data_IF_217863558990
#
_entry.id   IF_217863558990
#
_cell.length_a   1.000
_cell.length_b   1.000
_cell.length_c   1.000
_cell.angle_alpha   90.00
_cell.angle_beta   90.00
_cell.angle_gamma   90.00
#
_symmetry.space_group_name_H-M   'P 1'
#
loop_
_entity.id
_entity.type
_entity.pdbx_description
1 polymer ?
#
# COMPACT_ATOMS: atom_id res chain seq x y z
N UNK A 1 35.98 0.29 5.92
CA UNK A 1 34.89 1.81 6.30
C UNK A 1 34.93 2.90 4.91
N UNK A 2 33.84 3.21 4.15
CA UNK A 2 34.13 4.19 3.24
C UNK A 2 33.18 5.27 3.29
N UNK A 3 33.42 6.52 3.42
CA UNK A 3 32.29 7.36 2.90
C UNK A 3 32.07 7.65 2.11
N UNK A 4 31.10 7.68 1.31
CA UNK A 4 30.66 8.04 -0.45
C UNK A 4 29.62 8.94 -0.31
N UNK A 5 29.52 9.79 -1.41
CA UNK A 5 28.48 10.43 -1.82
C UNK A 5 27.89 9.70 -2.48
N UNK A 6 26.15 9.84 -2.46
CA UNK A 6 25.22 9.36 -3.02
C UNK A 6 25.47 9.26 -4.36
N UNK A 7 26.07 10.23 -4.78
CA UNK A 7 26.09 10.20 -6.81
C UNK A 7 26.87 8.36 -6.80
N UNK A 8 27.85 8.21 -5.69
CA UNK A 8 29.13 7.39 -6.01
C UNK A 8 28.25 5.80 -5.32
N UNK A 9 27.17 5.63 -4.27
CA UNK A 9 26.80 5.27 -4.05
C UNK A 9 26.17 3.95 -5.00
N UNK A 10 26.24 2.39 -5.29
CA UNK A 10 25.64 1.55 -6.38
C UNK A 10 24.43 0.85 -5.23
N UNK A 11 23.42 -0.15 -6.28
CA UNK A 11 23.23 -1.24 -5.85
C UNK A 11 24.25 -2.37 -5.25
N UNK A 12 23.93 -3.54 -4.27
CA UNK A 12 24.84 -4.44 -4.02
C UNK A 12 25.76 -3.65 -3.04
N UNK A 13 25.99 -2.54 -2.76
CA UNK A 13 27.02 -1.82 -1.50
C UNK A 13 26.18 -2.23 -0.33
N UNK A 14 26.74 -2.44 1.00
CA UNK A 14 26.74 -3.25 1.89
C UNK A 14 26.72 -1.66 2.73
N UNK A 15 25.32 -0.98 3.60
CA UNK A 15 26.19 0.30 4.78
C UNK A 15 26.84 -0.44 5.92
N UNK A 16 27.94 0.52 6.19
CA UNK A 16 28.51 0.03 7.55
C UNK A 16 28.06 0.75 8.69
N UNK A 17 26.83 2.22 8.37
CA UNK A 17 26.79 2.44 9.55
C UNK A 17 25.04 2.70 9.37
N UNK A 18 24.29 2.56 10.16
CA UNK A 18 22.83 3.82 10.46
C UNK A 18 22.92 4.83 9.52
N UNK A 19 21.64 4.82 8.66
CA UNK A 19 21.27 6.62 8.04
C UNK A 19 20.33 7.00 9.03
N UNK A 20 20.39 7.95 9.56
CA UNK A 20 19.14 9.25 10.54
C UNK A 20 19.42 9.96 9.55
N UNK A 21 17.61 10.29 9.69
CA UNK A 21 17.21 11.36 9.17
C UNK A 21 17.72 12.53 10.47
N UNK A 22 18.13 13.81 9.77
CA UNK A 22 17.97 15.03 10.56
C UNK A 22 17.23 15.52 11.47
N UNK A 23 15.98 14.75 11.76
CA UNK A 23 14.97 14.92 12.63
C UNK A 23 14.99 13.55 13.65
N UNK A 24 16.23 12.66 13.63
CA UNK A 24 16.61 11.46 14.79
C UNK A 24 15.77 10.14 14.01
N UNK A 25 15.05 10.21 13.32
CA UNK A 25 14.97 9.00 12.23
C UNK A 25 15.64 7.70 11.81
N UNK A 26 15.58 6.65 12.09
CA UNK A 26 16.37 5.67 11.23
C UNK A 26 15.72 5.46 9.97
N UNK A 27 16.38 5.86 8.98
CA UNK A 27 15.58 5.33 7.60
C UNK A 27 16.31 4.46 7.21
N UNK A 28 17.27 3.40 7.58
CA UNK A 28 18.46 2.33 6.83
C UNK A 28 19.11 2.29 7.83
N UNK A 29 19.47 0.88 8.76
CA UNK A 29 20.55 0.44 9.30
C UNK A 29 21.51 -0.06 8.79
N UNK A 30 22.58 -0.72 9.75
CA UNK A 30 23.74 -0.95 9.22
C UNK A 30 23.80 -1.96 9.07
N UNK A 31 24.46 -2.86 8.13
CA UNK A 31 25.05 -4.21 7.58
C UNK A 31 23.63 -4.32 6.02
N UNK A 32 22.77 -3.47 6.14
CA UNK A 32 21.72 -3.28 4.90
C UNK A 32 22.41 -3.25 3.33
N UNK A 33 22.05 -4.38 2.80
CA UNK A 33 22.75 -4.13 1.01
C UNK A 33 21.43 -2.91 0.36
N UNK A 34 22.22 -1.75 -0.04
CA UNK A 34 21.85 -0.92 -1.08
C UNK A 34 20.85 -1.57 -2.11
N UNK A 35 19.89 -1.26 -2.09
CA UNK A 35 19.21 -1.17 -3.18
C UNK A 35 18.68 -0.19 -4.49
N UNK A 36 18.72 -0.16 -5.48
CA UNK A 36 18.19 0.77 -6.45
C UNK A 36 17.00 1.32 -6.25
N UNK A 37 15.87 0.98 -5.13
CA UNK A 37 15.10 2.17 -4.29
C UNK A 37 15.77 2.74 -3.37
N UNK A 38 16.52 2.24 -3.15
CA UNK A 38 17.18 2.97 -1.62
C UNK A 38 18.07 4.70 -1.84
N UNK A 39 18.13 4.15 -3.05
CA UNK A 39 18.97 5.00 -4.09
C UNK A 39 18.01 6.91 -3.86
N UNK A 40 17.00 5.93 -4.39
CA UNK A 40 15.49 6.84 -4.86
C UNK A 40 15.71 7.80 -3.63
N UNK A 41 15.23 6.56 -2.18
CA UNK A 41 15.16 7.02 -1.07
C UNK A 41 16.14 8.33 -0.10
N UNK A 42 17.62 7.78 -0.60
CA UNK A 42 18.16 8.91 0.06
C UNK A 42 17.97 10.08 -0.70
N UNK A 43 18.26 10.04 -1.55
CA UNK A 43 17.68 11.45 -2.92
C UNK A 43 16.64 12.21 -2.34
N UNK A 44 15.53 11.98 -2.34
CA UNK A 44 14.00 12.15 -1.22
C UNK A 44 14.01 12.64 -0.32
N UNK A 45 15.43 12.49 0.82
CA UNK A 45 15.67 12.62 1.80
C UNK A 45 16.45 13.82 2.00
N UNK A 46 17.16 13.80 0.91
CA UNK A 46 18.22 14.69 0.72
C UNK A 46 19.42 14.73 1.87
N UNK A 47 19.51 13.02 1.89
CA UNK A 47 20.91 12.11 2.53
C UNK A 47 22.22 12.89 1.32
N UNK A 48 23.21 13.47 2.12
CA UNK A 48 24.46 13.57 0.72
C UNK A 48 25.24 12.76 1.03
N UNK A 49 25.53 12.00 2.16
CA UNK A 49 26.53 10.60 2.13
C UNK A 49 26.30 10.00 2.91
N UNK A 50 26.77 8.72 2.91
CA UNK A 50 26.64 7.26 3.39
C UNK A 50 27.95 6.93 3.94
N UNK A 51 27.79 5.98 4.76
CA UNK A 51 29.36 4.85 5.46
C UNK A 51 28.72 3.06 4.86
N UNK A 52 29.48 3.14 3.72
CA UNK A 52 29.43 1.81 3.47
C UNK A 52 30.59 1.05 3.55
N UNK A 53 30.62 -0.29 3.90
CA UNK A 53 31.85 -1.65 4.10
C UNK A 53 32.52 -1.40 2.68
N UNK A 54 33.97 -1.68 3.35
CA UNK A 54 34.86 -1.99 1.85
C UNK A 54 34.80 -3.52 1.37
N UNK A 55 34.62 -3.79 0.19
CA UNK A 55 34.49 -4.78 -0.56
C UNK A 55 33.99 -4.34 -1.93
N UNK A 56 34.41 -5.84 -2.62
CA UNK A 56 33.98 -6.10 -4.01
C UNK A 56 32.54 -6.39 -3.87
N UNK A 57 31.19 -5.69 -4.40
CA UNK A 57 29.94 -5.88 -4.29
C UNK A 57 29.82 -6.43 -5.90
N UNK A 58 28.97 -7.15 -5.61
CA UNK A 58 28.34 -7.93 -7.03
C UNK A 58 27.28 -6.97 -7.29
N UNK A 59 27.04 -6.13 -8.50
CA UNK A 59 26.28 -5.01 -8.87
C UNK A 59 24.76 -6.30 -9.27
N UNK A 60 23.66 -5.70 -8.60
CA UNK A 60 22.49 -5.81 -8.81
C UNK A 60 21.78 -4.88 -9.44
N UNK A 61 21.46 -5.62 -10.65
CA UNK A 61 20.34 -4.36 -11.72
C UNK A 61 19.44 -4.63 -10.84
N UNK A 62 18.35 -5.22 -10.62
CA UNK A 62 16.83 -5.11 -9.75
C UNK A 62 16.82 -6.46 -8.63
N UNK A 63 16.18 -5.87 -7.80
CA UNK A 63 16.07 -6.97 -6.88
C UNK A 63 14.47 -7.40 -7.38
N UNK A 64 14.43 -9.16 -6.99
CA UNK A 64 13.35 -9.78 -7.34
C UNK A 64 12.12 -8.99 -6.97
N UNK A 65 12.43 -8.56 -5.36
CA UNK A 65 10.85 -7.70 -4.90
C UNK A 65 10.66 -6.40 -5.68
N UNK A 66 11.61 -5.76 -5.92
CA UNK A 66 11.18 -4.93 -6.56
C UNK A 66 10.58 -4.83 -8.07
N UNK A 67 11.09 -5.95 -8.71
CA UNK A 67 10.75 -6.64 -10.24
C UNK A 67 8.99 -7.29 -10.31
N UNK A 68 8.61 -7.39 -8.84
CA UNK A 68 7.34 -7.80 -8.34
C UNK A 68 6.46 -6.75 -7.94
N UNK A 69 7.11 -5.62 -7.48
CA UNK A 69 6.56 -4.71 -7.39
C UNK A 69 5.93 -3.58 -8.74
N UNK A 70 6.74 -3.28 -9.00
CA UNK A 70 6.80 -3.03 -10.51
C UNK A 70 5.65 -3.82 -11.28
N UNK A 71 6.17 -4.74 -11.41
CA UNK A 71 4.79 -6.14 -12.03
C UNK A 71 3.35 -5.94 -11.51
N UNK A 72 3.22 -5.99 -10.32
CA UNK A 72 2.19 -6.14 -9.62
C UNK A 72 1.19 -4.34 -10.23
N UNK A 73 2.22 -3.10 -10.28
CA UNK A 73 1.66 -2.14 -10.38
C UNK A 73 1.10 -1.97 -12.00
N UNK A 74 1.84 -2.28 -13.27
CA UNK A 74 1.72 -2.49 -14.33
C UNK A 74 0.72 -3.81 -14.85
N UNK A 75 0.71 -4.70 -13.72
CA UNK A 75 -0.84 -5.39 -14.24
C UNK A 75 -1.90 -4.77 -13.47
N UNK A 76 -2.10 -4.35 -12.69
CA UNK A 76 -3.30 -3.10 -11.96
C UNK A 76 -3.94 -2.33 -12.65
N UNK A 77 -2.85 -1.66 -13.26
CA UNK A 77 -2.83 -0.51 -14.68
C UNK A 77 -3.67 -1.06 -15.68
N UNK A 78 -3.01 -2.08 -16.21
CA UNK A 78 -3.61 -2.94 -17.34
C UNK A 78 -5.40 -3.41 -17.15
N UNK A 79 -5.37 -3.77 -15.89
CA UNK A 79 -6.74 -4.10 -15.25
C UNK A 79 -7.64 -2.92 -15.42
N UNK A 80 -7.31 -1.83 -14.25
CA UNK A 80 -7.67 -0.57 -15.07
C UNK A 80 -8.43 -0.15 -15.87
N UNK A 81 -7.96 -0.22 -16.98
CA UNK A 81 -7.37 0.33 -18.36
C UNK A 81 -8.42 -0.71 -18.94
N UNK A 82 -8.78 -1.95 -19.03
CA UNK A 82 -9.38 -2.94 -19.63
C UNK A 82 -10.86 -2.61 -18.80
N UNK A 83 -10.82 -2.27 -17.30
CA UNK A 83 -12.07 -2.30 -16.68
C UNK A 83 -12.77 -0.75 -17.22
N UNK A 84 -12.03 0.21 -17.87
CA UNK A 84 -12.30 1.59 -17.83
C UNK A 84 -13.21 1.24 -19.35
N UNK A 85 -12.31 0.46 -20.38
CA UNK A 85 -12.87 0.17 -22.06
C UNK A 85 -14.38 -0.74 -21.99
N UNK A 86 -14.81 -1.25 -20.78
CA UNK A 86 -15.75 -2.41 -20.88
C UNK A 86 -15.06 -3.55 -21.43
N UNK A 87 -13.93 -4.07 -21.45
CA UNK A 87 -13.18 -5.53 -21.75
C UNK A 87 -12.73 -6.20 -20.97
N UNK A 88 -13.02 -7.58 -21.27
CA UNK A 88 -13.11 -8.50 -20.38
C UNK A 88 -11.61 -8.86 -20.16
N UNK A 89 -10.96 -9.11 -18.85
CA UNK A 89 -9.25 -8.77 -18.18
C UNK A 89 -9.48 -10.30 -18.05
N UNK A 90 -8.37 -10.80 -17.79
CA UNK A 90 -7.72 -11.66 -17.81
C UNK A 90 -7.04 -11.77 -16.05
N UNK A 91 -8.14 -12.36 -14.82
CA UNK A 91 -8.06 -12.08 -13.36
C UNK A 91 -7.16 -12.92 -12.93
N UNK A 92 -6.71 -14.03 -13.62
CA UNK A 92 -5.96 -14.98 -13.15
C UNK A 92 -4.36 -14.46 -13.25
N UNK A 93 -3.98 -14.07 -13.98
CA UNK A 93 -2.54 -12.86 -13.96
C UNK A 93 -2.81 -11.70 -12.66
N UNK A 94 -4.21 -11.21 -11.85
CA UNK A 94 -4.13 -10.38 -10.40
C UNK A 94 -3.76 -11.62 -9.52
N UNK A 95 -4.04 -13.18 -9.54
CA UNK A 95 -4.53 -14.12 -9.02
C UNK A 95 -3.35 -14.28 -8.40
N UNK A 96 -1.87 -14.34 -9.32
CA UNK A 96 -0.99 -14.54 -9.64
C UNK A 96 -0.14 -14.03 -8.78
N UNK A 97 -0.10 -12.29 -9.44
CA UNK A 97 0.51 -11.26 -8.60
C UNK A 97 0.02 -11.38 -7.22
N UNK A 98 -0.83 -11.36 -7.04
CA UNK A 98 -1.31 -11.51 -5.31
C UNK A 98 -0.49 -12.76 -4.66
N UNK A 99 -0.53 -14.00 -5.17
CA UNK A 99 0.03 -15.25 -4.68
C UNK A 99 1.65 -14.80 -4.21
N UNK A 100 2.37 -14.00 -5.46
CA UNK A 100 3.79 -13.78 -5.08
C UNK A 100 4.36 -13.34 -3.88
N UNK A 101 3.24 -11.79 -4.16
CA UNK A 101 3.05 -10.92 -3.45
C UNK A 101 2.99 -11.52 -1.49
N UNK A 102 2.24 -12.34 -1.92
CA UNK A 102 1.79 -12.99 -0.66
C UNK A 102 2.92 -13.89 -0.06
N UNK A 103 3.48 -14.77 -1.23
CA UNK A 103 4.90 -15.43 -0.67
C UNK A 103 5.78 -14.68 -0.10
N UNK A 104 6.04 -13.45 -0.80
CA UNK A 104 7.17 -13.11 -0.66
C UNK A 104 6.99 -12.37 0.74
N UNK A 105 5.52 -11.66 1.18
CA UNK A 105 5.65 -11.25 2.39
C UNK A 105 5.69 -12.12 3.17
N UNK A 106 5.25 -13.39 3.56
CA UNK A 106 5.42 -14.54 3.88
C UNK A 106 7.27 -14.72 4.80
N UNK A 107 7.70 -14.83 3.39
CA UNK A 107 9.23 -15.20 3.73
C UNK A 107 10.09 -13.53 4.18
N UNK A 108 9.72 -12.56 3.45
CA UNK A 108 10.20 -11.29 4.40
C UNK A 108 9.61 -10.09 4.09
N UNK A 109 8.73 -9.49 5.23
CA UNK A 109 7.59 -9.06 5.65
C UNK A 109 8.46 -7.71 5.76
N UNK A 110 9.67 -7.67 6.01
CA UNK A 110 10.30 -6.32 6.28
C UNK A 110 11.04 -5.62 4.92
N UNK A 111 11.21 -6.56 4.05
CA UNK A 111 11.97 -6.11 2.54
C UNK A 111 10.25 -5.45 1.86
N UNK A 112 9.49 -5.96 1.84
CA UNK A 112 8.15 -5.66 1.62
C UNK A 112 7.94 -4.62 2.23
N UNK A 113 7.71 -4.01 3.53
CA UNK A 113 6.95 -2.88 3.74
C UNK A 113 8.18 -1.81 3.58
N UNK A 114 9.83 -2.17 3.62
CA UNK A 114 10.72 -1.20 2.69
C UNK A 114 10.69 -0.78 1.43
N UNK A 115 9.28 -1.42 0.42
CA UNK A 115 9.04 -1.01 -0.98
C UNK A 115 7.89 -0.17 -0.99
N UNK A 116 7.13 -0.16 0.13
CA UNK A 116 5.38 0.44 0.30
C UNK A 116 6.14 1.97 0.27
N UNK A 117 5.43 2.66 -0.08
CA UNK A 117 5.40 4.20 0.12
C UNK A 117 6.53 4.94 -0.80
N UNK A 118 6.76 4.38 -2.04
CA UNK A 118 7.98 4.92 -3.22
C UNK A 118 7.21 4.94 -3.97
N UNK A 119 6.93 6.18 -4.58
CA UNK A 119 5.78 6.48 -5.27
C UNK A 119 6.49 6.83 -6.42
N UNK A 120 6.45 7.21 -7.99
CA UNK A 120 6.58 8.08 -8.87
C UNK A 120 5.40 8.80 -9.03
N UNK A 121 4.72 10.12 -9.03
CA UNK A 121 4.10 11.04 -9.56
C UNK A 121 2.70 10.18 -10.00
N UNK A 122 3.57 9.92 -11.38
CA UNK A 122 2.62 9.58 -12.39
C UNK A 122 1.95 7.64 -12.83
N UNK A 123 2.50 7.30 -11.56
CA UNK A 123 2.01 5.69 -11.00
C UNK A 123 1.21 5.71 -9.81
N UNK A 124 0.81 6.88 -9.12
CA UNK A 124 0.09 7.01 -8.16
C UNK A 124 -1.13 5.56 -7.72
N UNK A 125 -1.73 5.85 -8.38
CA UNK A 125 -3.26 5.04 -7.96
C UNK A 125 -2.75 3.85 -8.25
N UNK A 126 -1.75 2.75 -9.02
CA UNK A 126 -1.75 1.82 -8.89
C UNK A 126 -0.52 1.30 -8.33
N UNK A 127 0.00 2.02 -7.48
CA UNK A 127 1.47 1.58 -6.58
C UNK A 127 0.27 1.69 -5.28
N UNK A 128 -0.46 2.69 -4.95
CA UNK A 128 -1.40 2.79 -4.45
C UNK A 128 -2.16 1.54 -3.84
N UNK A 129 -2.70 0.91 -4.77
CA UNK A 129 -3.18 -0.40 -4.35
C UNK A 129 -2.22 -1.43 -4.12
N UNK A 130 -1.11 -2.01 -4.58
CA UNK A 130 -0.09 -2.58 -4.49
C UNK A 130 0.32 -2.52 -2.48
N UNK A 131 0.93 -1.42 -2.20
CA UNK A 131 0.77 -1.21 -0.87
C UNK A 131 0.21 -1.26 -0.03
N UNK A 132 -1.60 -0.95 -0.58
CA UNK A 132 -2.92 -1.58 0.15
C UNK A 132 -2.83 -2.79 0.72
N UNK A 133 -2.65 -3.79 -0.50
CA UNK A 133 -2.69 -5.26 -0.83
C UNK A 133 -0.95 -5.52 0.42
N UNK A 134 -0.22 -5.28 0.08
CA UNK A 134 0.85 -5.92 1.39
C UNK A 134 0.71 -5.21 2.50
N UNK A 135 0.54 -4.16 2.75
CA UNK A 135 -0.30 -3.65 4.49
C UNK A 135 -1.60 -4.77 5.20
N UNK A 136 -2.11 -5.03 3.97
CA UNK A 136 -3.73 -6.03 4.04
C UNK A 136 -2.96 -7.50 4.27
N UNK A 137 -2.21 -8.08 3.56
CA UNK A 137 -1.70 -9.42 3.60
C UNK A 137 -0.64 -9.29 5.15
N UNK A 138 -0.22 -8.26 5.24
CA UNK A 138 0.77 -8.07 6.62
C UNK A 138 -0.75 -8.58 7.67
N UNK A 139 -1.40 -7.61 7.88
CA UNK A 139 -2.13 -7.63 8.90
C UNK A 139 -3.08 -8.80 9.02
N UNK A 140 -3.49 -9.73 7.86
CA UNK A 140 -4.03 -10.67 7.52
C UNK A 140 -3.14 -11.44 8.46
N UNK A 141 -1.87 -11.85 7.71
CA UNK A 141 -0.90 -12.89 8.47
C UNK A 141 -0.94 -12.47 10.02
N UNK A 142 -0.91 -11.56 10.70
CA UNK A 142 -0.38 -11.60 12.26
C UNK A 142 -2.07 -11.84 12.99
N UNK A 143 -3.21 -11.62 12.01
CA UNK A 143 -4.42 -11.79 12.36
C UNK A 143 -4.52 -13.71 12.37
N UNK A 144 -3.54 -14.45 12.09
CA UNK A 144 -3.63 -15.87 11.91
C UNK A 144 -4.62 -16.41 10.83
N UNK A 145 -4.74 -15.29 9.88
CA UNK A 145 -5.27 -16.29 8.49
C UNK A 145 -4.42 -17.24 8.10
N UNK A 146 -5.43 -17.93 7.40
CA UNK A 146 -4.76 -19.00 6.07
C UNK A 146 -4.86 -18.49 4.92
N UNK A 147 -4.45 -19.40 4.19
CA UNK A 147 -3.53 -18.85 2.49
C UNK A 147 -5.04 -18.37 1.94
N UNK A 148 -6.27 -19.43 2.17
CA UNK A 148 -7.70 -18.67 1.14
C UNK A 148 -8.20 -17.52 1.56
N UNK A 149 -8.11 -17.46 2.98
CA UNK A 149 -9.03 -15.62 3.42
C UNK A 149 -7.37 -15.08 2.78
N UNK A 150 -6.21 -15.11 3.45
CA UNK A 150 -5.18 -13.82 2.83
C UNK A 150 -4.92 -13.88 1.05
N UNK A 151 -4.97 -14.62 0.27
CA UNK A 151 -5.40 -14.71 -1.24
C UNK A 151 -7.08 -13.75 -1.56
N UNK A 152 -7.90 -13.54 -0.62
CA UNK A 152 -9.28 -13.56 -0.35
C UNK A 152 -8.79 -11.86 -0.49
N UNK A 153 -8.25 -11.44 0.77
CA UNK A 153 -7.98 -10.55 1.41
C UNK A 153 -6.52 -9.70 0.19
N UNK A 154 -5.89 -9.72 -0.42
CA UNK A 154 -5.16 -10.04 -1.39
C UNK A 154 -5.39 -9.43 -2.04
N UNK A 155 -6.19 -10.20 -3.04
CA UNK A 155 -7.25 -10.11 -4.38
C UNK A 155 -8.06 -8.37 -4.18
N UNK A 156 -8.86 -8.86 -2.80
CA UNK A 156 -9.84 -7.24 -2.53
C UNK A 156 -9.16 -6.13 -2.47
N UNK A 157 -8.08 -6.27 -1.72
CA UNK A 157 -7.02 -4.93 -1.32
C UNK A 157 -6.50 -4.47 -2.68
N UNK A 158 -5.99 -5.21 -3.42
CA UNK A 158 -5.62 -4.90 -4.60
C UNK A 158 -6.55 -4.38 -5.55
N UNK A 159 -7.60 -4.77 -5.83
CA UNK A 159 -8.65 -4.31 -6.71
C UNK A 159 -9.76 -3.01 -6.02
N UNK A 160 -9.20 -2.75 -4.53
CA UNK A 160 -10.85 -2.03 -3.94
C UNK A 160 -11.21 -1.43 -4.72
N UNK A 161 -9.93 -0.73 -5.60
CA UNK A 161 -10.67 0.98 -6.17
C UNK A 161 -11.06 0.14 -7.58
N UNK A 162 -11.25 -0.81 -7.80
CA UNK A 162 -11.46 -0.92 -9.68
C UNK A 162 -12.54 0.40 -9.88
N UNK A 163 -13.50 0.36 -9.08
CA UNK A 163 -14.80 1.08 -9.54
C UNK A 163 -14.54 2.32 -10.15
N UNK A 164 -13.02 2.82 -9.40
CA UNK A 164 -12.78 4.53 -10.37
C UNK A 164 -12.77 4.40 -11.68
N UNK A 165 -12.60 3.40 -12.33
CA UNK A 165 -12.55 3.35 -13.81
C UNK A 165 -13.91 3.75 -14.17
N UNK A 166 -15.12 3.97 -13.28
CA UNK A 166 -16.24 4.35 -14.08
C UNK A 166 -16.84 6.01 -13.42
N UNK A 167 -15.97 6.29 -12.87
CA UNK A 167 -15.98 7.47 -11.92
C UNK A 167 -15.82 8.39 -13.10
N UNK A 168 -16.69 9.50 -13.46
CA UNK A 168 -16.06 10.88 -14.61
C UNK A 168 -14.78 11.19 -14.55
N UNK A 169 -13.67 11.67 -15.01
CA UNK A 169 -12.79 11.72 -14.87
C UNK A 169 -12.46 13.12 -14.45
N UNK A 170 -13.38 14.00 -14.43
CA UNK A 170 -13.37 15.26 -14.03
C UNK A 170 -13.30 15.29 -13.20
N UNK A 171 -14.15 14.41 -11.98
CA UNK A 171 -14.39 14.34 -10.70
C UNK A 171 -12.94 14.17 -9.96
N UNK A 172 -12.28 12.56 -11.13
CA UNK A 172 -11.35 12.35 -9.93
C UNK A 172 -9.96 12.90 -10.43
N UNK A 173 -9.94 13.94 -11.39
CA UNK A 173 -8.54 14.72 -11.43
C UNK A 173 -8.80 15.68 -10.67
N UNK A 174 -10.34 16.90 -10.58
CA UNK A 174 -10.19 17.54 -10.07
C UNK A 174 -9.67 18.05 -9.05
N UNK A 175 -8.99 19.67 -9.56
CA UNK A 175 -7.87 20.25 -8.67
C UNK A 175 -8.79 20.63 -7.41
N UNK A 176 -8.52 20.41 -5.87
CA UNK A 176 -9.33 21.01 -4.93
C UNK A 176 -10.50 19.97 -4.58
N UNK A 177 -11.38 20.62 -3.61
CA UNK A 177 -12.33 19.43 -2.71
C UNK A 177 -13.67 19.41 -3.48
N UNK A 178 -14.50 18.43 -3.78
CA UNK A 178 -15.31 17.92 -4.48
C UNK A 178 -16.65 18.66 -3.83
N UNK A 179 -17.51 18.97 -4.62
CA UNK A 179 -18.90 19.29 -3.95
C UNK A 179 -20.39 18.35 -3.54
N UNK A 180 -20.69 18.06 -2.71
CA UNK A 180 -21.69 17.45 -1.93
C UNK A 180 -22.03 16.17 -3.05
N UNK A 181 -22.55 16.99 -4.61
CA UNK A 181 -23.08 16.25 -5.59
C UNK A 181 -21.93 15.22 -6.09
N UNK A 182 -20.77 16.03 -6.68
CA UNK A 182 -19.23 15.02 -6.97
C UNK A 182 -19.14 14.43 -6.11
N UNK A 183 -18.82 14.20 -4.76
CA UNK A 183 -18.87 13.18 -3.73
C UNK A 183 -19.78 12.01 -3.82
N UNK A 184 -20.70 12.58 -3.87
CA UNK A 184 -21.58 11.24 -4.07
C UNK A 184 -21.18 10.46 -4.97
N UNK A 185 -21.06 11.38 -6.28
CA UNK A 185 -20.62 10.33 -7.77
C UNK A 185 -19.05 9.55 -7.49
N UNK A 186 -18.31 10.34 -6.58
CA UNK A 186 -16.74 9.81 -5.84
C UNK A 186 -17.25 8.28 -5.47
N UNK A 187 -18.83 8.35 -3.86
CA UNK A 187 -18.82 7.22 -3.65
C UNK A 187 -19.37 6.31 -4.13
N UNK A 188 -19.76 5.95 -5.44
CA UNK A 188 -20.59 5.03 -6.67
C UNK A 188 -19.52 4.63 -6.62
N UNK A 189 -17.71 4.25 -6.95
CA UNK A 189 -16.88 3.51 -6.85
C UNK A 189 -16.65 2.45 -6.11
N UNK A 190 -17.24 2.13 -5.03
CA UNK A 190 -17.70 0.97 -3.97
C UNK A 190 -18.47 0.12 -4.60
N UNK A 191 -19.54 0.59 -5.31
CA UNK A 191 -20.95 -0.05 -5.61
C UNK A 191 -19.84 -0.65 -7.15
N UNK A 192 -19.75 0.53 -8.03
CA UNK A 192 -19.27 -0.04 -9.42
C UNK A 192 -17.75 -0.92 -9.25
N UNK A 193 -17.07 -1.35 -8.04
CA UNK A 193 -15.95 -2.06 -8.16
C UNK A 193 -16.45 -3.61 -7.50
N UNK A 194 -17.65 -3.25 -6.48
CA UNK A 194 -18.56 -4.39 -6.33
C UNK A 194 -19.18 -5.42 -7.49
N UNK A 195 -19.88 -4.92 -8.28
CA UNK A 195 -20.18 -4.81 -9.42
C UNK A 195 -19.13 -5.70 -10.44
N UNK A 196 -17.97 -4.63 -10.55
CA UNK A 196 -17.19 -5.20 -12.05
C UNK A 196 -16.37 -6.72 -11.11
N UNK A 197 -16.21 -6.85 -9.80
CA UNK A 197 -15.52 -8.04 -9.25
C UNK A 197 -16.57 -8.81 -9.21
N UNK A 198 -17.33 -8.76 -8.92
CA UNK A 198 -18.76 -9.87 -8.92
C UNK A 198 -19.37 -10.58 -9.97
N UNK A 199 -19.90 -9.93 -11.19
CA UNK A 199 -20.01 -10.26 -12.47
C UNK A 199 -19.15 -10.26 -13.52
N UNK A 200 -18.48 -9.27 -13.58
CA UNK A 200 -17.45 -9.21 -14.70
C UNK A 200 -16.29 -10.00 -14.66
N UNK A 201 -15.62 -9.61 -12.94
CA UNK A 201 -14.22 -11.00 -12.87
C UNK A 201 -15.00 -12.11 -12.22
N UNK A 202 -15.92 -12.40 -11.78
CA UNK A 202 -16.40 -13.57 -10.51
C UNK A 202 -15.65 -14.10 -9.92
N UNK A 203 -14.89 -13.38 -8.89
CA UNK A 203 -14.06 -13.36 -8.04
C UNK A 203 -14.77 -14.02 -6.69
N UNK A 204 -16.20 -13.93 -6.56
CA UNK A 204 -16.70 -13.97 -5.46
C UNK A 204 -17.03 -13.17 -4.24
N UNK A 205 -18.24 -13.44 -3.64
CA UNK A 205 -18.37 -12.21 -2.85
C UNK A 205 -17.75 -11.75 -1.82
N UNK A 206 -16.90 -12.50 -0.88
CA UNK A 206 -15.68 -12.11 -0.18
C UNK A 206 -14.81 -10.99 -0.58
N UNK A 207 -14.07 -10.71 -1.84
CA UNK A 207 -13.35 -10.28 -2.78
C UNK A 207 -14.40 -8.95 -3.15
N UNK A 208 -15.68 -8.97 -3.42
CA UNK A 208 -16.39 -8.15 -3.94
C UNK A 208 -16.90 -7.31 -2.83
N UNK A 209 -17.20 -7.56 -1.62
CA UNK A 209 -17.47 -7.43 -0.45
C UNK A 209 -16.32 -6.38 0.16
N UNK A 210 -14.78 -6.10 -0.27
CA UNK A 210 -14.40 -5.64 0.88
C UNK A 210 -14.24 -4.58 -0.48
N UNK A 211 -14.27 -4.00 -1.74
CA UNK A 211 -14.16 -3.00 -2.48
C UNK A 211 -15.80 -2.55 -2.15
N UNK A 212 -17.17 -3.03 -2.01
CA UNK A 212 -17.90 -2.33 -1.38
C UNK A 212 -17.91 -1.62 -0.09
N UNK A 213 -17.25 -2.17 0.71
CA UNK A 213 -17.10 -1.83 2.17
C UNK A 213 -16.20 -1.13 3.02
N UNK A 214 -15.08 -0.96 1.77
CA UNK A 214 -13.49 -0.44 2.54
C UNK A 214 -13.88 0.85 2.65
N UNK A 215 -14.40 1.67 2.82
CA UNK A 215 -14.97 3.00 2.92
C UNK A 215 -15.96 2.94 4.15
N UNK A 216 -16.45 2.02 4.35
CA UNK A 216 -17.81 2.17 6.05
C UNK A 216 -16.55 1.96 6.98
N UNK A 217 -16.92 2.52 8.16
CA UNK A 217 -16.40 3.28 9.24
C UNK A 217 -17.08 2.14 10.86
N UNK A 218 -16.06 2.06 11.66
CA UNK A 218 -16.79 1.56 12.74
C UNK A 218 -17.67 1.83 13.62
N UNK A 219 -17.42 2.95 13.38
CA UNK A 219 -19.38 4.02 14.07
C UNK A 219 -20.34 3.97 13.23
N UNK A 220 -20.30 3.65 11.88
CA UNK A 220 -21.31 3.70 10.80
C UNK A 220 -21.48 4.97 10.12
N UNK A 221 -20.93 5.60 10.13
CA UNK A 221 -20.44 6.96 9.54
C UNK A 221 -19.76 6.88 8.32
N UNK A 222 -19.66 5.44 7.70
CA UNK A 222 -19.38 5.39 6.62
C UNK A 222 -19.84 5.69 5.23
N UNK A 223 -20.01 4.99 4.22
CA UNK A 223 -20.49 4.78 2.94
C UNK A 223 -19.66 3.15 2.01
N UNK A 224 -20.89 2.71 1.08
CA UNK A 224 -21.99 3.58 0.87
C UNK A 224 -23.40 2.84 1.63
N UNK A 225 -23.07 1.88 2.83
CA UNK A 225 -24.40 1.65 3.30
C UNK A 225 -24.77 2.08 4.86
N UNK A 226 -23.57 2.84 5.73
CA UNK A 226 -23.37 3.22 6.79
C UNK A 226 -23.78 2.37 7.91
N UNK A 227 -22.84 0.94 7.39
CA UNK A 227 -23.02 -0.33 8.34
C UNK A 227 -21.69 0.13 9.65
N UNK A 228 -21.79 -0.48 10.73
CA UNK A 228 -20.97 -0.17 11.71
C UNK A 228 -20.72 -1.52 12.58
N UNK A 229 -19.17 -1.46 13.06
CA UNK A 229 -18.87 -2.71 13.56
C UNK A 229 -18.91 -3.75 13.00
N UNK A 230 -19.06 -4.89 13.93
CA UNK A 230 -19.07 -6.15 13.51
C UNK A 230 -20.26 -6.35 12.07
N UNK A 231 -21.07 -5.31 11.68
CA UNK A 231 -21.81 -5.88 10.61
C UNK A 231 -20.96 -5.37 9.12
N UNK A 232 -19.71 -4.48 9.20
CA UNK A 232 -18.52 -5.00 8.58
C UNK A 232 -17.73 -6.19 7.71
N UNK A 233 -17.78 -6.39 6.54
CA UNK A 233 -16.84 -7.54 6.37
C UNK A 233 -15.83 -7.12 7.15
N UNK A 234 -14.85 -8.56 7.56
CA UNK A 234 -13.39 -8.61 8.47
C UNK A 234 -12.49 -7.71 7.82
N UNK A 235 -12.59 -8.44 6.37
CA UNK A 235 -11.55 -8.54 5.55
C UNK A 235 -11.36 -6.65 4.90
N UNK A 236 -12.80 -5.98 4.75
CA UNK A 236 -13.28 -4.62 4.35
C UNK A 236 -11.98 -3.73 5.85
N UNK A 237 -12.95 -4.15 6.70
CA UNK A 237 -12.31 -3.19 8.02
C UNK A 237 -10.44 -3.51 7.73
N UNK A 238 -9.69 -4.85 7.96
CA UNK A 238 -8.63 -4.57 7.26
C UNK A 238 -8.11 -3.42 6.13
N UNK A 239 -8.55 -3.73 4.94
CA UNK A 239 -8.43 -2.97 4.27
C UNK A 239 -8.65 -1.14 4.38
N UNK A 240 -9.51 -1.00 5.03
CA UNK A 240 -9.72 0.35 5.03
C UNK A 240 -8.42 1.18 5.96
N UNK A 241 -8.52 0.13 6.92
CA UNK A 241 -7.26 0.79 7.84
C UNK A 241 -5.97 0.94 6.47
N UNK A 242 -5.46 0.03 5.80
CA UNK A 242 -4.88 0.29 5.55
C UNK A 242 -4.55 1.13 4.29
N UNK A 243 -5.72 1.26 3.40
CA UNK A 243 -5.76 2.79 2.89
C UNK A 243 -5.83 3.89 3.24
N UNK A 244 -6.24 4.08 4.19
CA UNK A 244 -5.57 5.31 4.92
C UNK A 244 -4.19 5.34 5.41
N UNK A 245 -3.95 4.53 6.25
CA UNK A 245 -2.56 4.45 6.23
C UNK A 245 -1.86 4.74 5.39
N UNK A 246 -1.98 4.07 3.97
CA UNK A 246 -1.25 4.62 2.75
C UNK A 246 -1.14 5.83 2.33
N UNK A 247 -2.46 6.16 2.30
CA UNK A 247 -2.78 7.29 1.94
C UNK A 247 -2.64 8.70 3.17
N UNK A 248 -2.04 8.61 4.04
CA UNK A 248 -1.22 9.33 4.95
C UNK A 248 0.34 9.78 4.62
N UNK A 249 0.70 8.10 4.56
CA UNK A 249 1.92 8.01 4.24
C UNK A 249 2.86 8.42 3.14
N UNK A 250 2.14 8.78 1.98
CA UNK A 250 1.95 8.53 0.84
C UNK A 250 2.46 10.30 0.46
N UNK A 251 3.19 10.62 -0.55
CA UNK A 251 2.58 11.71 -1.98
C UNK A 251 1.59 11.88 -2.24
N UNK A 252 1.10 13.16 -2.26
CA UNK A 252 0.16 12.93 -3.44
C UNK A 252 0.00 14.83 -3.44
N UNK A 253 0.01 14.85 -4.96
CA UNK A 253 -0.10 15.90 -5.91
C UNK A 253 -0.45 17.04 -4.97
N UNK A 254 -1.43 16.72 -4.28
CA UNK A 254 -1.80 18.38 -3.07
C UNK A 254 -1.78 17.93 -1.78
N UNK A 255 -0.97 16.96 -1.33
CA UNK A 255 -0.76 16.88 -0.05
C UNK A 255 0.73 16.18 0.67
N UNK A 256 1.72 16.96 0.82
CA UNK A 256 2.75 15.84 1.29
C UNK A 256 2.19 14.79 2.24
N UNK A 257 3.43 14.28 2.42
CA UNK A 257 3.24 12.74 3.28
C UNK A 257 3.33 13.11 4.34
N UNK A 258 2.60 12.33 5.48
CA UNK A 258 2.97 12.61 6.82
C UNK A 258 3.80 11.14 7.59
N UNK A 259 4.52 11.94 8.39
CA UNK A 259 5.35 10.71 9.27
C UNK A 259 4.87 9.46 9.54
N UNK A 260 5.02 7.85 9.31
CA UNK A 260 4.54 6.98 9.56
C UNK A 260 3.95 7.00 11.32
N UNK A 261 5.12 7.32 11.88
CA UNK A 261 4.44 7.62 13.51
C UNK A 261 3.17 8.73 13.62
N UNK A 262 3.25 9.77 12.85
CA UNK A 262 2.47 10.49 12.83
C UNK A 262 0.86 9.97 12.42
N UNK A 263 1.38 9.15 11.04
CA UNK A 263 0.12 8.33 10.65
C UNK A 263 -0.69 7.11 11.71
N UNK A 264 0.22 6.58 12.22
CA UNK A 264 0.06 5.44 13.42
C UNK A 264 -0.52 6.33 15.03
N UNK A 265 -0.41 7.28 14.81
CA UNK A 265 -0.95 8.15 16.53
C UNK A 265 -2.56 8.71 15.75
N UNK A 266 -2.43 9.09 14.00
CA UNK A 266 -4.05 9.24 13.69
C UNK A 266 -4.85 8.16 13.54
N UNK A 267 -4.21 6.69 13.33
CA UNK A 267 -5.24 5.65 13.29
C UNK A 267 -5.28 5.29 14.58
N UNK A 268 -4.79 5.63 15.58
CA UNK A 268 -4.92 5.10 17.15
C UNK A 268 -6.03 6.06 17.53
N UNK A 269 -5.97 7.29 17.64
CA UNK A 269 -7.33 8.29 17.86
C UNK A 269 -8.48 7.87 17.26
N UNK A 270 -8.37 7.30 15.87
CA UNK A 270 -9.80 6.99 15.59
C UNK A 270 -10.02 5.71 15.35
N UNK A 271 -9.36 5.23 16.23
CA UNK A 271 -9.87 3.99 17.09
C UNK A 271 -10.93 3.45 17.97
N UNK A 272 -12.13 2.36 17.52
CA UNK A 272 -13.99 2.80 17.69
C UNK A 272 -14.24 3.84 16.92
N UNK A 273 -13.83 4.70 15.76
CA UNK A 273 -14.85 5.56 15.43
C UNK A 273 -14.86 5.37 13.97
N UNK A 274 -13.48 5.29 13.13
CA UNK A 274 -13.44 4.86 11.94
C UNK A 274 -12.83 3.35 11.44
N UNK A 275 -11.71 2.95 12.79
CA UNK A 275 -11.09 1.77 12.65
C UNK A 275 -11.79 0.55 13.57
N UNK A 276 -11.54 -0.54 13.24
CA UNK A 276 -11.94 -1.70 14.36
C UNK A 276 -10.81 -1.51 15.60
N UNK A 277 -11.03 -1.35 16.67
CA UNK A 277 -9.79 -1.33 17.83
C UNK A 277 -9.46 -2.59 17.65
N UNK A 278 -9.62 -3.36 17.27
CA UNK A 278 -8.66 -5.18 17.42
C UNK A 278 -7.45 -4.95 16.44
N UNK A 279 -8.38 -4.29 15.35
CA UNK A 279 -7.23 -4.17 14.41
C UNK A 279 -5.77 -2.97 14.31
N UNK A 280 -6.60 -2.27 15.35
CA UNK A 280 -5.88 -0.73 15.37
C UNK A 280 -4.44 -1.26 16.32
N UNK A 281 -5.00 -1.68 17.44
CA UNK A 281 -4.48 -2.53 18.58
C UNK A 281 -3.16 -2.82 17.69
N UNK A 282 -3.13 -4.48 16.93
CA UNK A 282 -2.60 -4.91 15.91
C UNK A 282 -1.62 -4.53 15.32
N UNK A 283 -2.32 -3.10 14.07
CA UNK A 283 -1.48 -2.61 13.12
C UNK A 283 -0.41 -1.92 13.99
N UNK A 284 -0.73 -0.75 15.08
CA UNK A 284 0.09 -0.53 15.97
C UNK A 284 1.60 -0.89 16.45
N UNK A 285 1.35 -1.83 16.96
CA UNK A 285 2.22 -3.07 17.75
C UNK A 285 2.85 -3.69 16.46
N UNK A 286 2.65 -3.97 15.00
CA UNK A 286 3.21 -4.66 14.17
C UNK A 286 4.00 -3.62 12.55
N UNK A 287 3.41 -2.55 12.39
CA UNK A 287 4.11 -1.96 11.34
C UNK A 287 4.43 -0.66 11.56
N UNK A 288 3.76 0.37 12.74
CA UNK A 288 4.11 1.12 13.09
C UNK A 288 5.30 1.58 13.92
N UNK A 289 6.11 0.23 14.15
CA UNK A 289 7.36 0.06 15.03
C UNK A 289 8.35 -0.02 14.46
N UNK A 290 7.99 -0.33 13.07
CA UNK A 290 9.36 -0.35 11.83
C UNK A 290 9.60 1.17 11.28
N UNK A 291 8.81 2.08 12.24
CA UNK A 291 9.27 3.98 11.68
C UNK A 291 9.91 4.26 13.13
N UNK A 292 9.62 3.37 14.25
CA UNK A 292 10.75 4.14 15.49
C UNK A 292 12.25 2.46 15.40
N UNK A 293 13.84 3.60 15.26
CA UNK A 293 14.67 2.74 15.87
C UNK A 293 14.04 2.18 17.32
N UNK A 294 14.26 0.79 17.25
CA UNK A 294 14.52 -0.13 18.34
C UNK A 294 15.94 -0.30 17.94
#
# INVERSE_FOLDING_TARGET
MLRLDISQLKPGMKLAKDVILPDGRLLLLAGFTIKPLYLRKLEAFKIDTVYVEEGQYDLIEEFEEERLYNHAAATIRNIFSMARRNQDADVTVVKDTVSDIMNRVIENETVMLQLTGIRDIDNYTFLHSVDVCIYSIILGKKLGYGKDPLMSLGMGAILHDIGKCKVPIEILQKPGKLSDEEFQHMQMHTVYGCEIIKNSYRLGSKVANIAFQHHEKWDGTGYPMGISGNTIDPLARIVALADVYDALTSDRVYKKRELPHVAAEYIRQNSGTLFDPYIVDLFVNSIAVYGEGT
#
